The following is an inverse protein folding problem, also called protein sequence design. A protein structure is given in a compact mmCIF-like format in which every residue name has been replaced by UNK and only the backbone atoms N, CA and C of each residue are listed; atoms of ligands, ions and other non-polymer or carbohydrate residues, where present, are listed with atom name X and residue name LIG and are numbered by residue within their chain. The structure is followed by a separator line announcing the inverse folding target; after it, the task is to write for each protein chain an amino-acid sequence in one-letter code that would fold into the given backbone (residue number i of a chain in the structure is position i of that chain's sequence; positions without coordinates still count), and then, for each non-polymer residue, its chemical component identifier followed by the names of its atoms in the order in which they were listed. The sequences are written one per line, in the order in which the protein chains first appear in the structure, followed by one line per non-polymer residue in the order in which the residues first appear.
data_IF_420224351350
#
_entry.id   IF_420224351350
#
_cell.length_a   1.000
_cell.length_b   1.000
_cell.length_c   1.000
_cell.angle_alpha   90.00
_cell.angle_beta   90.00
_cell.angle_gamma   90.00
#
_symmetry.space_group_name_H-M   'P 1'
#
loop_
_entity.id
_entity.type
_entity.pdbx_description
1 polymer ?
#
# COMPACT_ATOMS: atom_id res chain seq x y z
N UNK A 1 21.26 17.80 25.84
CA UNK A 1 21.36 18.42 26.57
C UNK A 1 21.81 18.00 28.17
N UNK A 2 22.38 18.69 29.34
CA UNK A 2 22.71 18.85 30.34
C UNK A 2 21.65 18.93 31.10
N UNK A 3 20.43 18.13 31.74
CA UNK A 3 19.26 18.17 32.60
C UNK A 3 20.04 18.65 33.87
N UNK A 4 19.98 20.16 34.41
CA UNK A 4 19.99 20.37 35.82
C UNK A 4 18.62 20.16 35.78
N UNK A 5 19.08 19.18 37.36
CA UNK A 5 18.04 18.52 38.08
C UNK A 5 17.01 19.78 38.59
N UNK A 6 15.81 20.05 38.47
CA UNK A 6 15.11 20.99 38.31
C UNK A 6 13.95 19.58 39.12
N UNK A 7 14.50 19.82 40.68
CA UNK A 7 13.15 18.89 41.49
C UNK A 7 12.24 19.95 41.39
N UNK A 8 11.25 18.57 41.82
CA UNK A 8 10.09 19.03 42.19
C UNK A 8 9.68 19.05 44.10
N UNK A 9 9.73 20.23 44.40
CA UNK A 9 9.66 20.46 45.51
C UNK A 9 8.68 20.19 46.45
N UNK A 10 7.33 20.78 46.02
CA UNK A 10 6.57 21.20 46.65
C UNK A 10 4.93 20.09 45.68
N UNK A 11 4.78 19.12 46.41
CA UNK A 11 3.81 18.29 45.71
C UNK A 11 1.88 18.60 46.01
N UNK A 12 1.97 19.58 46.58
CA UNK A 12 0.81 20.20 46.99
C UNK A 12 0.17 20.27 45.31
N UNK A 13 -1.45 20.55 45.03
CA UNK A 13 -1.43 21.04 43.62
C UNK A 13 -1.16 22.47 43.53
N UNK A 14 -1.16 23.09 44.46
CA UNK A 14 0.00 24.87 44.18
C UNK A 14 0.72 24.62 44.11
N UNK A 15 1.74 24.18 44.30
CA UNK A 15 2.80 23.91 44.37
C UNK A 15 3.66 23.06 42.76
N UNK A 16 2.35 22.60 42.18
CA UNK A 16 2.83 21.54 40.86
C UNK A 16 2.23 22.79 40.16
N UNK A 17 1.49 23.25 40.34
CA UNK A 17 0.93 24.77 39.30
C UNK A 17 2.29 25.70 38.88
N UNK A 18 2.47 25.83 40.23
CA UNK A 18 3.57 26.94 40.47
C UNK A 18 4.89 26.46 39.65
N UNK A 19 5.37 25.12 39.88
CA UNK A 19 5.93 24.36 39.39
C UNK A 19 6.53 24.91 37.88
N UNK A 20 5.06 24.33 37.24
CA UNK A 20 4.90 23.96 35.59
C UNK A 20 5.08 25.59 34.95
N UNK A 21 4.36 26.49 35.65
CA UNK A 21 4.50 28.16 35.44
C UNK A 21 5.87 28.61 35.68
N UNK A 22 6.92 28.00 36.42
CA UNK A 22 7.93 28.47 36.27
C UNK A 22 8.85 27.75 35.53
N UNK A 23 8.82 26.57 35.08
CA UNK A 23 9.61 25.67 34.00
C UNK A 23 8.65 25.05 32.74
N UNK A 24 7.88 25.54 32.51
CA UNK A 24 6.78 25.31 31.32
C UNK A 24 7.33 24.81 30.47
N UNK A 25 8.86 25.78 29.49
CA UNK A 25 9.35 26.00 28.44
C UNK A 25 10.43 24.38 28.29
N UNK A 26 10.88 24.22 29.67
CA UNK A 26 11.60 23.12 29.92
C UNK A 26 10.58 21.63 30.24
N UNK A 27 9.73 21.45 30.71
CA UNK A 27 8.86 20.73 30.62
C UNK A 27 8.04 20.10 29.17
N UNK A 28 7.76 21.14 28.25
CA UNK A 28 7.09 20.69 27.04
C UNK A 28 7.67 20.64 26.39
N UNK A 29 9.28 21.15 26.24
CA UNK A 29 9.87 20.42 25.20
C UNK A 29 10.97 19.11 25.80
N UNK A 30 10.96 18.67 26.81
CA UNK A 30 11.11 17.82 27.30
C UNK A 30 10.17 16.34 27.12
N UNK A 31 8.45 16.62 26.94
CA UNK A 31 7.83 16.16 26.42
C UNK A 31 7.40 15.53 24.96
N UNK A 32 7.73 16.56 24.18
CA UNK A 32 7.63 16.80 22.88
C UNK A 32 9.19 15.70 22.51
N UNK A 33 10.19 15.81 22.66
CA UNK A 33 11.47 15.28 22.75
C UNK A 33 10.74 13.66 23.13
N UNK A 34 10.17 13.27 24.57
CA UNK A 34 9.61 12.48 24.84
C UNK A 34 8.80 11.22 23.29
N UNK A 35 7.81 11.94 23.21
CA UNK A 35 6.85 11.80 22.35
C UNK A 35 7.63 11.46 21.10
N UNK A 36 8.40 12.11 20.70
CA UNK A 36 9.06 11.81 18.93
C UNK A 36 9.44 10.08 19.19
N UNK A 37 10.04 9.47 20.19
CA UNK A 37 10.78 8.02 20.42
C UNK A 37 9.80 7.26 20.81
N UNK A 38 7.89 7.39 20.89
CA UNK A 38 7.41 6.53 21.35
C UNK A 38 6.16 6.39 20.11
N UNK A 39 5.60 5.05 20.20
CA UNK A 39 4.64 4.69 19.10
C UNK A 39 3.37 5.76 18.59
N UNK A 40 3.48 6.23 17.75
CA UNK A 40 2.70 6.96 17.53
C UNK A 40 0.79 6.80 17.52
N UNK A 41 1.01 5.50 17.44
CA UNK A 41 -0.80 4.58 17.62
C UNK A 41 -1.52 4.93 19.07
N UNK A 42 -0.52 4.26 20.11
CA UNK A 42 -0.66 4.42 21.54
C UNK A 42 -1.17 5.78 22.00
N UNK A 43 -0.18 6.66 21.14
CA UNK A 43 -0.38 8.04 21.64
C UNK A 43 -1.58 8.65 21.45
N UNK A 44 -1.54 8.48 19.83
CA UNK A 44 -2.96 9.19 19.27
C UNK A 44 -4.34 8.54 20.11
N UNK A 45 -4.37 6.89 19.86
CA UNK A 45 -5.27 5.80 21.16
C UNK A 45 -5.59 7.06 22.78
N UNK A 46 -4.46 7.30 22.84
CA UNK A 46 -4.24 7.41 24.59
C UNK A 46 -4.93 8.90 24.61
N UNK A 47 -4.03 9.95 23.56
CA UNK A 47 -4.01 11.29 23.80
C UNK A 47 -4.77 12.44 22.77
N UNK A 48 -4.63 11.48 21.32
CA UNK A 48 -5.23 12.13 20.52
C UNK A 48 -4.20 12.50 19.23
N UNK A 49 -3.37 13.42 19.76
CA UNK A 49 -2.24 13.53 18.84
C UNK A 49 -0.81 14.03 19.49
N UNK A 50 0.41 14.13 18.87
CA UNK A 50 1.50 14.49 19.92
C UNK A 50 1.17 15.37 20.24
N UNK A 51 0.75 16.88 19.88
CA UNK A 51 0.78 18.26 20.74
C UNK A 51 -0.18 18.32 21.83
N UNK A 52 -1.54 17.47 21.36
CA UNK A 52 -2.54 16.91 22.36
C UNK A 52 -1.96 16.51 23.80
N UNK A 53 -0.90 15.22 23.59
CA UNK A 53 -0.08 14.84 24.35
C UNK A 53 0.40 15.37 25.41
N UNK A 54 1.13 16.89 25.28
CA UNK A 54 1.88 17.46 25.81
C UNK A 54 1.16 18.42 27.05
N UNK A 55 -0.28 18.92 26.07
CA UNK A 55 -1.18 19.71 26.97
C UNK A 55 -1.48 18.51 27.75
N UNK A 56 -1.74 17.72 27.69
CA UNK A 56 -2.87 17.13 28.59
C UNK A 56 -2.18 16.52 29.70
N UNK A 57 -0.90 15.89 29.00
CA UNK A 57 0.38 15.33 30.31
C UNK A 57 0.01 16.40 31.28
N UNK A 58 0.38 17.74 31.09
CA UNK A 58 0.81 18.94 32.14
C UNK A 58 -0.43 19.12 32.86
N UNK A 59 -1.84 18.76 32.31
CA UNK A 59 -3.21 19.37 32.99
C UNK A 59 -3.25 18.31 33.84
N UNK A 60 -3.19 16.88 33.59
CA UNK A 60 -3.10 15.61 34.52
C UNK A 60 -1.82 15.93 35.44
N UNK A 61 -0.58 16.45 34.98
CA UNK A 61 0.56 16.53 36.20
C UNK A 61 -0.19 17.80 37.52
N UNK A 62 -0.50 18.27 36.99
CA UNK A 62 -1.60 19.87 37.89
C UNK A 62 -2.76 19.10 38.87
N UNK A 63 -3.51 18.60 38.41
CA UNK A 63 -4.55 17.92 38.56
C UNK A 63 -4.89 17.30 39.76
N UNK A 64 -6.12 17.44 40.75
CA UNK A 64 -6.12 17.18 42.24
C UNK A 64 -6.04 15.70 42.85
N UNK A 65 -6.30 14.94 41.29
CA UNK A 65 -6.79 13.77 41.48
C UNK A 65 -4.80 12.93 41.17
N UNK A 66 -3.68 14.01 41.01
CA UNK A 66 -2.49 13.28 41.22
C UNK A 66 -2.03 12.59 42.17
N UNK A 67 -1.34 10.96 42.22
CA UNK A 67 -0.82 10.77 43.43
C UNK A 67 0.39 9.87 42.76
N UNK A 68 1.01 10.79 43.85
CA UNK A 68 2.53 10.50 43.88
C UNK A 68 3.07 9.38 44.50
N UNK A 69 2.61 8.46 45.20
CA UNK A 69 2.72 7.17 45.24
C UNK A 69 2.92 6.02 44.08
N UNK A 70 2.68 6.76 42.85
CA UNK A 70 3.34 5.38 41.71
C UNK A 70 4.33 6.03 40.84
N UNK A 71 4.92 7.41 41.06
CA UNK A 71 5.99 7.95 40.55
C UNK A 71 7.16 7.95 40.96
N UNK A 72 7.86 7.60 40.02
CA UNK A 72 9.26 7.05 39.72
C UNK A 72 10.29 7.76 40.12
N UNK A 73 10.18 9.42 39.60
CA UNK A 73 11.43 10.22 39.13
C UNK A 73 10.10 11.71 39.90
N UNK A 74 11.39 12.52 40.81
CA UNK A 74 10.49 13.47 41.50
C UNK A 74 11.41 15.04 40.96
N UNK A 75 11.53 14.67 39.91
CA UNK A 75 12.13 16.23 39.10
C UNK A 75 11.32 16.23 37.68
N UNK A 76 12.14 16.58 36.43
CA UNK A 76 11.67 17.13 35.31
C UNK A 76 11.47 15.81 34.39
N UNK A 77 12.46 14.44 34.83
CA UNK A 77 12.46 13.22 33.92
C UNK A 77 11.39 12.28 34.34
N UNK A 78 9.90 13.43 35.30
CA UNK A 78 9.07 12.48 35.28
C UNK A 78 8.25 12.41 33.94
N UNK A 79 8.47 13.66 33.14
CA UNK A 79 7.84 13.63 31.76
C UNK A 79 8.39 13.18 30.87
N UNK A 80 9.14 12.13 31.17
CA UNK A 80 9.98 11.26 29.75
C UNK A 80 9.11 9.98 30.25
N UNK A 81 8.49 9.68 30.93
CA UNK A 81 7.73 8.75 31.21
C UNK A 81 6.14 8.78 30.63
N UNK A 82 6.29 7.73 29.51
CA UNK A 82 4.97 8.38 28.23
C UNK A 82 3.92 7.19 28.83
N UNK A 83 4.66 6.29 29.14
CA UNK A 83 3.47 4.72 29.81
C UNK A 83 3.28 5.08 31.01
N UNK A 84 3.86 5.61 32.26
CA UNK A 84 3.04 6.14 33.08
C UNK A 84 1.73 7.02 32.52
N UNK A 85 2.20 7.64 32.01
CA UNK A 85 1.24 8.83 31.28
C UNK A 85 0.26 8.56 31.04
N UNK A 86 0.26 7.30 29.97
CA UNK A 86 -1.11 6.88 29.23
C UNK A 86 -1.85 6.13 30.40
N UNK A 87 -0.92 4.82 31.30
CA UNK A 87 -1.66 4.21 31.99
C UNK A 87 -2.39 4.96 32.90
N UNK A 88 -1.87 6.56 33.82
CA UNK A 88 -2.56 7.01 34.23
C UNK A 88 -3.78 8.30 34.09
N UNK A 89 -3.57 8.11 32.89
CA UNK A 89 -4.91 8.43 31.99
C UNK A 89 -6.48 8.15 31.55
N UNK A 90 -5.47 6.53 31.55
CA UNK A 90 -6.56 5.28 31.41
C UNK A 90 -7.01 4.70 32.57
N UNK A 91 -6.66 5.20 33.84
CA UNK A 91 -7.19 4.56 35.45
C UNK A 91 -6.84 2.98 35.02
N UNK A 92 -5.96 2.17 34.49
CA UNK A 92 -5.66 1.00 34.72
C UNK A 92 -6.60 -0.25 33.77
N UNK A 93 -6.96 0.49 32.37
CA UNK A 93 -8.30 0.23 31.95
C UNK A 93 -7.65 -0.86 30.36
N UNK A 94 -5.80 -0.96 30.79
CA UNK A 94 -5.66 -1.44 29.51
C UNK A 94 -4.48 -2.47 29.72
N UNK A 95 -5.51 -3.53 30.08
CA UNK A 95 -4.59 -5.08 29.78
C UNK A 95 -4.74 -5.82 28.58
N UNK A 96 -3.82 -5.95 28.11
CA UNK A 96 -3.40 -6.67 26.75
C UNK A 96 -3.56 -8.12 27.46
N UNK A 97 -4.37 -8.65 27.31
CA UNK A 97 -4.96 -10.58 26.73
C UNK A 97 -5.78 -10.95 25.72
N UNK A 98 -5.39 -11.90 24.89
CA UNK A 98 -6.17 -12.53 23.93
C UNK A 98 -7.43 -12.90 23.82
N UNK A 99 -8.32 -12.49 23.41
CA UNK A 99 -9.97 -12.79 22.59
C UNK A 99 -10.96 -12.96 23.81
N UNK A 100 -12.28 -12.86 23.05
CA UNK A 100 -13.04 -12.51 22.24
C UNK A 100 -14.06 -12.14 22.88
N UNK A 101 -15.08 -11.95 21.93
CA UNK A 101 -16.44 -11.24 22.34
C UNK A 101 -16.59 -9.58 21.86
N UNK A 102 -17.18 -9.18 20.79
CA UNK A 102 -18.49 -8.81 20.10
C UNK A 102 -19.43 -7.64 20.98
N UNK A 103 -20.00 -7.06 20.19
CA UNK A 103 -20.76 -7.07 19.30
C UNK A 103 -21.27 -5.29 18.80
N UNK A 104 -21.40 -5.18 18.01
CA UNK A 104 -22.89 -4.29 17.34
C UNK A 104 -23.71 -3.71 17.57
N UNK A 105 -23.60 -2.62 16.79
CA UNK A 105 -24.51 -1.82 15.98
C UNK A 105 -24.49 -0.21 15.63
N UNK A 106 -24.54 0.23 14.33
CA UNK A 106 -25.45 0.70 13.68
C UNK A 106 -25.79 2.76 14.48
N UNK A 107 -25.51 3.67 13.63
CA UNK A 107 -25.89 4.10 12.31
C UNK A 107 -25.48 5.64 12.18
N UNK A 108 -25.87 5.32 10.62
CA UNK A 108 -25.95 7.15 9.65
C UNK A 108 -24.82 7.55 9.08
N UNK A 109 -24.50 7.33 8.01
CA UNK A 109 -24.60 7.77 6.86
C UNK A 109 -23.58 9.77 6.98
N UNK A 110 -22.33 9.20 6.65
CA UNK A 110 -21.93 10.42 5.99
C UNK A 110 -21.04 9.74 4.54
N UNK A 111 -22.61 10.25 3.38
CA UNK A 111 -21.91 10.31 2.02
C UNK A 111 -20.59 10.94 1.52
N UNK A 112 -19.22 10.44 0.58
CA UNK A 112 -18.88 9.32 0.19
C UNK A 112 -17.83 9.76 -0.79
N UNK A 113 -16.66 10.35 -0.54
CA UNK A 113 -15.49 10.48 -1.38
C UNK A 113 -14.53 10.03 -0.79
N UNK A 114 -14.25 9.59 0.48
CA UNK A 114 -12.96 9.50 1.25
C UNK A 114 -12.76 7.67 0.98
N UNK A 115 -13.18 6.74 0.79
CA UNK A 115 -12.94 5.08 1.05
C UNK A 115 -12.71 4.44 -0.41
N UNK A 116 -13.01 5.19 -1.84
CA UNK A 116 -12.52 4.53 -2.75
C UNK A 116 -10.59 4.09 -3.16
N UNK A 117 -9.96 4.87 -2.44
CA UNK A 117 -8.86 4.84 -2.96
C UNK A 117 -8.48 4.36 -1.61
N UNK A 118 -8.42 4.27 -0.19
CA UNK A 118 -8.11 3.31 0.93
C UNK A 118 -8.52 1.91 0.45
N UNK A 119 -9.64 1.74 -0.15
CA UNK A 119 -10.24 0.23 -0.39
C UNK A 119 -9.00 -0.30 -1.65
N UNK A 120 -8.80 0.41 -2.37
CA UNK A 120 -8.08 0.31 -3.64
C UNK A 120 -6.71 0.19 -3.19
N UNK A 121 -6.00 0.57 -2.70
CA UNK A 121 -4.70 0.33 -1.52
C UNK A 121 -4.73 -1.04 -0.79
N UNK A 122 -5.84 -1.15 -0.25
CA UNK A 122 -5.91 -1.79 0.50
C UNK A 122 -6.04 -3.64 -0.09
N UNK A 123 -6.70 -3.75 -1.50
CA UNK A 123 -6.89 -4.91 -2.16
C UNK A 123 -5.05 -4.92 -3.22
N UNK A 124 -4.56 -3.77 -3.24
CA UNK A 124 -2.81 -3.60 -3.44
C UNK A 124 -2.12 -4.00 -2.45
N UNK A 125 -2.46 -3.87 -1.44
CA UNK A 125 -1.77 -4.79 -0.11
C UNK A 125 -1.93 -6.12 0.14
N UNK A 126 -2.87 -6.17 -0.27
CA UNK A 126 -3.51 -8.05 0.21
C UNK A 126 -2.81 -8.37 -1.71
N UNK A 127 -3.07 -8.31 -2.64
CA UNK A 127 -2.44 -8.74 -3.63
C UNK A 127 -1.01 -8.96 -3.52
N UNK A 128 -0.10 -7.72 -3.83
CA UNK A 128 1.64 -7.38 -3.84
C UNK A 128 2.14 -9.17 -2.93
N UNK A 129 1.41 -9.37 -1.88
CA UNK A 129 2.48 -10.68 -1.14
C UNK A 129 2.28 -11.68 -2.05
N UNK A 130 1.14 -12.19 -2.54
CA UNK A 130 0.43 -13.35 -3.56
C UNK A 130 1.23 -13.20 -4.64
N UNK A 131 1.44 -11.85 -5.11
CA UNK A 131 2.62 -11.95 -6.64
C UNK A 131 3.44 -11.75 -6.20
N UNK A 132 4.43 -11.43 -5.43
CA UNK A 132 6.11 -11.75 -4.69
C UNK A 132 5.98 -13.66 -4.02
N UNK A 133 5.07 -14.57 -3.90
CA UNK A 133 4.77 -15.64 -3.36
C UNK A 133 4.77 -16.57 -4.89
N UNK A 134 3.99 -15.63 -6.14
CA UNK A 134 4.06 -16.80 -6.90
C UNK A 134 4.92 -16.57 -8.39
N UNK A 135 5.90 -15.55 -8.10
CA UNK A 135 6.78 -14.81 -9.13
C UNK A 135 8.23 -14.69 -9.26
N UNK A 136 9.01 -15.17 -10.09
CA UNK A 136 10.38 -14.59 -9.67
C UNK A 136 10.31 -13.31 -9.60
N UNK A 137 11.76 -12.96 -8.63
CA UNK A 137 12.36 -11.03 -7.83
C UNK A 137 12.42 -10.48 -9.27
N UNK A 138 12.99 -10.68 -10.37
CA UNK A 138 12.85 -10.28 -11.35
C UNK A 138 11.50 -9.94 -12.34
N UNK A 139 10.79 -10.49 -12.32
CA UNK A 139 9.71 -10.12 -12.37
C UNK A 139 8.73 -9.02 -11.52
N UNK A 140 8.75 -9.37 -10.19
CA UNK A 140 8.64 -8.11 -9.51
C UNK A 140 9.70 -7.01 -9.57
N UNK A 141 10.66 -6.90 -9.87
CA UNK A 141 12.18 -5.33 -10.18
C UNK A 141 10.68 -4.67 -11.46
N UNK A 142 10.56 -5.91 -12.20
CA UNK A 142 10.15 -5.16 -13.46
C UNK A 142 8.86 -4.42 -13.65
N UNK A 143 7.84 -4.91 -12.89
CA UNK A 143 6.86 -4.47 -12.42
C UNK A 143 6.71 -3.19 -11.39
N UNK A 144 7.74 -2.97 -10.45
CA UNK A 144 8.55 -1.79 -9.68
C UNK A 144 8.66 -0.53 -10.59
N UNK A 145 9.10 -1.37 -12.02
CA UNK A 145 9.83 -0.43 -12.55
C UNK A 145 8.41 0.11 -13.89
N UNK A 146 8.19 -0.85 -14.21
CA UNK A 146 7.00 -0.32 -14.79
C UNK A 146 5.66 0.46 -14.04
N UNK A 147 5.38 0.85 -13.21
CA UNK A 147 4.88 1.65 -11.76
C UNK A 147 5.59 2.67 -11.21
N UNK A 148 6.31 2.77 -11.44
CA UNK A 148 7.58 3.93 -10.71
C UNK A 148 6.85 4.98 -10.44
N UNK A 149 6.07 5.64 -11.60
CA UNK A 149 5.33 6.57 -11.28
C UNK A 149 4.52 6.94 -10.52
N UNK A 150 3.41 5.67 -10.30
CA UNK A 150 2.59 5.87 -9.88
C UNK A 150 2.73 5.53 -8.32
N UNK A 151 3.78 4.85 -7.98
CA UNK A 151 4.53 4.91 -6.94
C UNK A 151 5.08 6.16 -5.78
N UNK A 152 5.97 6.63 -6.83
CA UNK A 152 6.35 7.83 -6.81
C UNK A 152 5.06 9.11 -6.07
N UNK A 153 3.62 8.77 -6.65
CA UNK A 153 2.53 9.70 -6.39
C UNK A 153 1.80 8.96 -4.95
N UNK A 154 2.28 7.93 -5.01
CA UNK A 154 1.72 7.06 -3.73
C UNK A 154 2.64 7.41 -2.70
N UNK A 155 3.77 7.55 -2.26
CA UNK A 155 5.13 7.78 -1.81
C UNK A 155 5.09 9.33 -0.88
N UNK A 156 4.67 9.37 0.34
CA UNK A 156 4.68 10.86 0.99
C UNK A 156 5.80 11.62 0.32
N UNK A 157 6.23 12.76 0.65
CA UNK A 157 6.97 13.94 0.62
C UNK A 157 8.54 13.64 0.47
N UNK A 158 8.58 12.64 1.97
CA UNK A 158 10.01 11.66 1.67
C UNK A 158 10.24 10.66 1.16
N UNK A 159 10.81 10.96 -0.43
CA UNK A 159 10.93 10.41 -1.57
C UNK A 159 11.63 9.38 -0.98
N UNK A 160 11.26 7.57 -1.12
CA UNK A 160 12.22 6.50 -1.46
C UNK A 160 12.62 6.69 -2.75
N UNK A 161 13.97 6.72 -2.40
CA UNK A 161 15.20 6.57 -3.34
C UNK A 161 14.78 5.24 -4.24
N UNK A 162 13.79 4.99 -4.97
CA UNK A 162 13.75 4.32 -5.80
C UNK A 162 14.71 4.13 -6.82
N UNK A 163 15.85 4.77 -6.74
CA UNK A 163 17.28 4.35 -7.77
C UNK A 163 17.53 3.43 -7.25
N UNK A 164 18.29 3.80 -5.61
CA UNK A 164 18.93 2.62 -4.25
C UNK A 164 17.96 1.46 -4.73
N UNK A 165 16.54 1.41 -4.90
CA UNK A 165 15.97 0.06 -5.11
C UNK A 165 16.03 -0.29 -6.22
N UNK A 166 16.40 0.07 -7.59
CA UNK A 166 16.45 -0.38 -8.74
C UNK A 166 18.12 -0.69 -9.03
N UNK A 167 19.28 0.16 -8.43
CA UNK A 167 20.43 -0.18 -8.58
C UNK A 167 21.12 -1.72 -7.94
N UNK A 168 20.54 -1.97 -7.15
CA UNK A 168 20.74 -3.46 -6.90
C UNK A 168 20.40 -4.78 -8.19
N UNK A 169 20.06 -4.09 -8.57
CA UNK A 169 19.44 -5.33 -9.58
C UNK A 169 19.85 -5.03 -11.15
N UNK A 170 20.90 -4.93 -11.47
CA UNK A 170 21.40 -4.89 -12.52
C UNK A 170 21.19 -6.45 -13.59
N UNK A 171 20.07 -6.27 -14.16
CA UNK A 171 20.20 -7.12 -15.38
C UNK A 171 19.92 -6.44 -17.06
N UNK A 172 21.48 -6.12 -17.37
CA UNK A 172 21.54 -5.32 -18.54
C UNK A 172 20.78 -5.43 -19.64
N UNK A 173 19.94 -5.15 -20.07
CA UNK A 173 18.83 -5.96 -21.32
C UNK A 173 18.85 -4.58 -22.21
N UNK A 174 18.47 -4.92 -23.59
CA UNK A 174 17.93 -4.02 -24.62
C UNK A 174 16.73 -2.95 -23.84
N UNK A 175 16.61 -2.11 -24.23
CA UNK A 175 15.59 -1.06 -23.61
C UNK A 175 14.07 -1.79 -24.55
N UNK A 176 14.25 -2.86 -25.49
CA UNK A 176 13.20 -3.60 -26.41
C UNK A 176 12.99 -4.50 -25.21
N UNK A 177 13.79 -4.97 -25.16
CA UNK A 177 13.70 -6.26 -23.87
C UNK A 177 12.94 -6.19 -22.59
N UNK A 178 13.45 -4.63 -21.84
CA UNK A 178 13.40 -4.08 -20.96
C UNK A 178 11.51 -3.75 -21.07
N UNK A 179 11.21 -3.00 -21.99
CA UNK A 179 9.75 -2.92 -22.56
C UNK A 179 9.19 -4.44 -22.46
N UNK A 180 9.47 -5.15 -22.73
CA UNK A 180 8.52 -6.31 -23.05
C UNK A 180 7.86 -7.00 -21.86
N UNK A 181 9.46 -7.19 -20.84
CA UNK A 181 9.62 -7.48 -19.17
C UNK A 181 8.69 -6.67 -18.39
N UNK A 182 8.62 -5.35 -18.83
CA UNK A 182 7.31 -4.64 -17.58
C UNK A 182 6.08 -4.83 -17.71
N UNK A 183 5.54 -4.65 -19.19
CA UNK A 183 4.50 -5.02 -20.30
C UNK A 183 4.05 -6.58 -19.58
N UNK A 184 4.96 -7.74 -19.62
CA UNK A 184 4.85 -8.91 -19.35
C UNK A 184 4.17 -8.84 -17.28
N UNK A 185 5.21 -8.41 -16.74
CA UNK A 185 5.00 -8.57 -15.29
C UNK A 185 3.85 -7.37 -14.69
N UNK A 186 3.75 -6.35 -15.69
CA UNK A 186 2.39 -5.79 -15.19
C UNK A 186 1.04 -6.72 -15.73
N UNK A 187 1.22 -7.26 -16.63
CA UNK A 187 -0.17 -8.01 -17.03
C UNK A 187 -0.06 -9.40 -15.99
N UNK A 188 0.70 -9.81 -16.10
CA UNK A 188 1.02 -10.65 -14.47
C UNK A 188 0.14 -10.32 -13.16
N UNK A 189 0.82 -9.21 -12.95
CA UNK A 189 0.17 -8.76 -11.39
C UNK A 189 -1.53 -8.60 -11.78
N UNK A 190 -2.01 -7.77 -13.06
CA UNK A 190 -3.25 -7.46 -13.32
C UNK A 190 -4.05 -8.54 -13.12
N UNK A 191 -3.67 -9.68 -13.90
CA UNK A 191 -4.59 -10.93 -13.69
C UNK A 191 -5.14 -11.30 -12.59
N UNK A 192 -3.95 -11.06 -11.42
CA UNK A 192 -3.96 -11.70 -9.92
C UNK A 192 -5.47 -10.17 -9.29
N UNK A 193 -4.62 -9.12 -9.87
CA UNK A 193 -5.26 -7.49 -8.88
C UNK A 193 -6.45 -7.68 -9.34
N UNK A 194 -7.12 -8.33 -10.29
CA UNK A 194 -8.61 -7.78 -11.21
C UNK A 194 -9.42 -8.89 -11.08
N UNK A 195 -8.54 -10.07 -10.39
CA UNK A 195 -9.08 -11.13 -10.07
C UNK A 195 -9.99 -12.20 -11.12
N UNK A 196 -8.91 -12.40 -12.22
CA UNK A 196 -9.49 -13.07 -13.19
C UNK A 196 -9.20 -14.33 -13.07
N UNK A 197 -8.26 -14.77 -12.24
CA UNK A 197 -7.98 -16.40 -11.37
C UNK A 197 -9.35 -16.79 -10.26
N UNK A 198 -10.44 -16.29 -10.86
CA UNK A 198 -11.60 -16.79 -9.94
C UNK A 198 -12.75 -17.30 -11.18
N UNK A 199 -12.14 -16.85 -12.58
CA UNK A 199 -12.97 -17.93 -14.10
C UNK A 199 -12.03 -19.30 -14.13
N UNK A 200 -12.40 -19.95 -13.81
CA UNK A 200 -11.80 -21.41 -14.02
C UNK A 200 -11.20 -22.27 -14.95
N UNK A 201 -12.04 -21.61 -16.15
CA UNK A 201 -11.25 -22.28 -16.74
C UNK A 201 -9.67 -21.85 -18.13
N UNK A 202 -9.63 -20.63 -17.10
CA UNK A 202 -8.44 -19.39 -17.79
C UNK A 202 -7.41 -19.80 -17.45
N UNK A 203 -7.67 -19.51 -15.58
CA UNK A 203 -6.98 -19.66 -14.31
C UNK A 203 -5.95 -20.54 -14.18
N UNK A 204 -6.45 -22.53 -13.99
CA UNK A 204 -5.37 -23.08 -13.99
C UNK A 204 -4.15 -23.32 -14.94
N UNK A 205 -4.61 -23.05 -16.49
CA UNK A 205 -3.88 -23.00 -17.65
C UNK A 205 -2.61 -22.19 -17.20
N UNK A 206 -3.36 -20.71 -16.93
CA UNK A 206 -2.80 -19.32 -16.90
C UNK A 206 -1.65 -19.33 -16.00
N UNK A 207 -1.80 -19.82 -14.55
CA UNK A 207 -1.52 -19.68 -13.11
C UNK A 207 -0.44 -20.76 -13.09
N UNK A 208 -0.34 -21.63 -13.93
CA UNK A 208 0.80 -22.91 -13.82
C UNK A 208 1.59 -22.53 -14.71
N UNK A 209 1.31 -21.69 -15.71
CA UNK A 209 2.41 -21.77 -16.65
C UNK A 209 3.09 -20.09 -16.54
N UNK A 210 2.56 -19.14 -15.79
CA UNK A 210 3.11 -17.87 -15.95
C UNK A 210 3.05 -17.13 -14.58
N UNK A 211 2.63 -18.04 -13.28
CA UNK A 211 2.68 -17.25 -12.05
C UNK A 211 3.42 -19.08 -11.09
N UNK A 212 4.57 -19.09 -11.45
CA UNK A 212 5.03 -20.00 -10.72
C UNK A 212 7.02 -19.10 -10.39
N UNK A 213 6.97 -19.73 -9.02
CA UNK A 213 8.32 -19.26 -8.68
C UNK A 213 9.26 -19.99 -9.38
N UNK A 214 10.79 -18.80 -9.73
CA UNK A 214 11.64 -19.73 -10.41
C UNK A 214 11.82 -19.72 -12.12
N UNK A 215 11.49 -20.58 -12.57
CA UNK A 215 11.48 -21.07 -14.33
C UNK A 215 10.21 -20.12 -14.89
N UNK A 216 10.33 -18.92 -14.86
CA UNK A 216 8.74 -17.94 -15.00
C UNK A 216 9.03 -17.40 -16.66
N UNK A 217 10.10 -17.83 -17.02
CA UNK A 217 10.27 -17.29 -18.99
C UNK A 217 8.99 -16.72 -19.20
N UNK A 218 8.89 -15.56 -19.93
CA UNK A 218 7.50 -15.24 -21.14
C UNK A 218 7.54 -16.10 -21.91
N UNK A 219 7.10 -16.15 -23.00
CA UNK A 219 7.17 -17.10 -24.12
C UNK A 219 8.05 -16.44 -24.88
N UNK A 220 8.47 -15.32 -25.16
CA UNK A 220 9.54 -14.87 -25.88
C UNK A 220 10.83 -15.31 -25.62
N UNK A 221 11.01 -15.68 -24.27
CA UNK A 221 12.39 -15.86 -23.60
C UNK A 221 12.40 -17.13 -23.17
N UNK A 222 11.30 -18.58 -23.46
CA UNK A 222 11.07 -20.09 -23.22
C UNK A 222 11.87 -20.58 -24.46
N UNK A 223 13.32 -20.55 -24.52
CA UNK A 223 14.23 -21.25 -25.69
C UNK A 223 14.23 -22.47 -25.66
N UNK A 224 13.35 -23.10 -25.06
CA UNK A 224 12.76 -24.55 -25.44
C UNK A 224 11.30 -24.99 -25.99
N UNK A 225 10.92 -25.75 -27.15
CA UNK A 225 10.10 -26.92 -27.59
C UNK A 225 8.51 -26.74 -27.22
N UNK A 226 8.24 -26.08 -27.04
CA UNK A 226 6.63 -25.58 -27.04
C UNK A 226 5.90 -25.95 -28.41
N UNK A 227 5.42 -26.81 -28.08
CA UNK A 227 4.48 -27.69 -29.72
C UNK A 227 3.34 -25.95 -30.12
N UNK A 228 2.52 -26.47 -31.02
CA UNK A 228 2.00 -25.75 -31.61
C UNK A 228 0.06 -25.20 -31.08
N UNK A 229 0.20 -26.58 -30.45
CA UNK A 229 -1.13 -26.64 -29.53
C UNK A 229 -1.25 -26.16 -28.07
N UNK A 230 -0.24 -25.89 -27.39
CA UNK A 230 0.24 -25.33 -26.52
C UNK A 230 0.48 -23.76 -27.18
N UNK A 231 1.40 -23.29 -27.68
CA UNK A 231 1.26 -21.96 -28.48
C UNK A 231 -0.05 -21.33 -28.81
N UNK A 232 -0.77 -22.24 -29.49
CA UNK A 232 -2.56 -21.90 -29.23
C UNK A 232 -3.09 -21.70 -28.72
N UNK A 233 -3.24 -22.76 -27.57
CA UNK A 233 -3.69 -22.12 -26.55
C UNK A 233 -3.52 -21.02 -25.61
N UNK A 234 -2.66 -21.00 -25.53
CA UNK A 234 -1.82 -19.67 -24.48
C UNK A 234 -2.53 -18.22 -25.52
N UNK A 235 -2.15 -18.64 -26.97
CA UNK A 235 -2.81 -16.99 -27.87
C UNK A 235 -4.45 -16.58 -27.09
N UNK A 236 -5.32 -18.11 -27.39
CA UNK A 236 -6.75 -18.26 -26.51
C UNK A 236 -6.94 -17.56 -25.40
N UNK A 237 -5.80 -18.23 -24.29
CA UNK A 237 -5.79 -17.80 -22.78
C UNK A 237 -5.89 -16.40 -22.82
N UNK A 238 -4.37 -15.95 -23.64
CA UNK A 238 -4.38 -14.39 -23.08
C UNK A 238 -5.39 -13.28 -23.82
N UNK A 239 -6.00 -13.74 -25.07
CA UNK A 239 -7.03 -12.98 -25.92
C UNK A 239 -8.04 -12.99 -24.63
N UNK A 240 -8.85 -13.70 -23.69
CA UNK A 240 -9.67 -14.09 -23.01
C UNK A 240 -9.56 -13.22 -22.02
N UNK A 241 -7.89 -13.18 -21.41
CA UNK A 241 -7.82 -12.55 -20.26
C UNK A 241 -7.95 -11.18 -20.40
N UNK A 242 -7.29 -10.52 -21.81
CA UNK A 242 -7.49 -9.29 -22.56
C UNK A 242 -8.87 -8.56 -22.69
N UNK A 243 -9.80 -9.76 -22.98
CA UNK A 243 -11.22 -9.42 -23.25
C UNK A 243 -12.24 -9.10 -21.32
N UNK A 244 -11.81 -9.84 -20.79
CA UNK A 244 -11.67 -9.49 -19.43
C UNK A 244 -11.33 -8.65 -18.87
N UNK A 245 -10.31 -7.98 -18.81
CA UNK A 245 -9.72 -6.78 -18.64
C UNK A 245 -10.08 -5.43 -19.40
N UNK A 246 -10.86 -5.89 -20.62
CA UNK A 246 -11.51 -4.75 -21.64
C UNK A 246 -12.79 -4.57 -21.08
N UNK A 247 -13.63 -5.83 -20.61
CA UNK A 247 -14.94 -5.32 -19.81
C UNK A 247 -15.01 -4.63 -18.45
N UNK A 248 -13.68 -5.06 -17.69
CA UNK A 248 -14.00 -4.48 -16.17
C UNK A 248 -13.48 -3.39 -16.55
N UNK A 249 -12.67 -2.92 -17.73
CA UNK A 249 -12.16 -1.10 -17.52
C UNK A 249 -13.47 -0.39 -18.01
N UNK A 250 -14.22 -1.09 -19.14
CA UNK A 250 -15.78 -0.44 -19.35
C UNK A 250 -16.85 -0.38 -18.09
N UNK A 251 -16.67 -1.23 -17.12
CA UNK A 251 -17.60 -1.10 -16.18
C UNK A 251 -17.07 -0.90 -15.24
N UNK A 252 -15.72 -0.47 -14.93
CA UNK A 252 -15.10 0.79 -13.78
C UNK A 252 -15.57 1.77 -13.93
N UNK A 253 -16.03 2.64 -12.69
CA UNK A 253 -16.20 3.95 -12.66
C UNK A 253 -14.67 4.50 -12.65
N UNK A 254 -14.92 6.17 -13.46
CA UNK A 254 -13.67 6.70 -13.54
C UNK A 254 -13.13 6.96 -12.36
N UNK A 255 -13.76 7.68 -11.34
CA UNK A 255 -12.81 7.60 -9.87
C UNK A 255 -12.06 6.51 -9.18
N UNK A 256 -12.04 5.11 -10.45
CA UNK A 256 -11.31 4.15 -10.01
C UNK A 256 -10.05 4.59 -10.57
N UNK A 257 -8.87 5.48 -10.04
CA UNK A 257 -7.92 5.64 -10.42
C UNK A 257 -6.88 4.57 -10.36
N UNK A 258 -6.54 4.10 -9.50
CA UNK A 258 -5.49 3.23 -9.50
C UNK A 258 -5.98 2.19 -10.56
N UNK A 259 -7.02 1.19 -10.86
CA UNK A 259 -7.67 0.05 -11.41
C UNK A 259 -7.06 1.00 -13.13
N UNK A 260 -7.32 1.83 -12.71
CA UNK A 260 -7.16 2.85 -14.72
C UNK A 260 -5.76 2.84 -15.03
N UNK A 261 -5.21 3.58 -13.38
CA UNK A 261 -3.41 3.60 -13.80
C UNK A 261 -2.70 2.61 -14.50
N UNK A 262 -3.40 1.30 -13.53
CA UNK A 262 -2.08 -0.11 -13.61
C UNK A 262 -2.63 -0.50 -15.00
N UNK A 263 -4.07 -0.61 -15.85
CA UNK A 263 -4.97 -0.80 -16.72
C UNK A 263 -3.23 -0.08 -18.13
N UNK A 264 -3.39 1.12 -17.58
CA UNK A 264 -2.41 1.84 -18.66
C UNK A 264 -1.39 1.35 -19.16
N UNK A 265 -0.53 0.98 -17.89
CA UNK A 265 0.64 0.55 -18.21
C UNK A 265 0.73 -0.88 -19.02
N UNK A 266 -0.39 -1.86 -19.07
CA UNK A 266 -0.59 -2.80 -20.61
C UNK A 266 -0.99 -1.86 -21.78
N UNK A 267 -1.14 -0.86 -21.95
CA UNK A 267 -2.14 -0.39 -23.19
C UNK A 267 -1.02 -0.43 -24.28
N UNK A 268 -0.26 -1.44 -24.36
CA UNK A 268 0.77 -1.23 -25.68
C UNK A 268 0.74 -2.63 -26.73
N UNK A 269 0.86 -2.30 -27.81
CA UNK A 269 0.72 -3.51 -28.59
C UNK A 269 2.33 -4.60 -28.18
N UNK A 270 2.91 -4.28 -27.39
CA UNK A 270 4.19 -5.20 -26.99
C UNK A 270 3.22 -6.57 -25.87
N UNK A 271 2.49 -6.45 -25.41
CA UNK A 271 1.91 -7.34 -24.90
C UNK A 271 1.31 -8.89 -25.70
N UNK A 272 0.89 -8.02 -27.00
CA UNK A 272 0.75 -9.26 -28.27
C UNK A 272 2.06 -9.93 -28.32
N UNK A 273 2.55 -8.97 -28.77
CA UNK A 273 4.31 -9.41 -29.13
C UNK A 273 4.85 -10.06 -28.03
N UNK A 274 4.14 -10.44 -26.63
CA UNK A 274 4.97 -10.93 -25.75
C UNK A 274 4.69 -12.20 -25.43
N UNK A 275 3.21 -12.34 -26.09
CA UNK A 275 2.79 -13.81 -25.87
C UNK A 275 2.34 -14.28 -26.79
N UNK A 276 3.32 -14.25 -28.04
CA UNK A 276 2.77 -14.34 -29.40
C UNK A 276 1.85 -14.26 -30.17
N UNK A 277 0.99 -13.33 -29.75
CA UNK A 277 -0.92 -13.20 -31.00
C UNK A 277 -0.41 -12.94 -32.48
N UNK A 278 0.93 -12.20 -32.30
CA UNK A 278 1.08 -11.70 -33.59
C UNK A 278 1.83 -12.31 -34.29
N UNK A 279 2.22 -13.22 -34.40
CA UNK A 279 3.57 -14.73 -34.51
C UNK A 279 3.09 -15.72 -35.69
N UNK A 280 2.13 -15.40 -36.32
CA UNK A 280 1.11 -16.14 -37.54
C UNK A 280 0.08 -16.40 -37.34
N UNK A 281 -0.94 -15.53 -37.05
CA UNK A 281 -2.25 -15.80 -37.10
C UNK A 281 -2.47 -15.07 -38.41
N UNK A 282 -3.68 -15.70 -39.25
CA UNK A 282 -3.10 -15.54 -40.75
C UNK A 282 -4.84 -14.02 -40.68
N UNK A 283 -5.57 -13.59 -39.03
CA UNK A 283 -6.45 -12.83 -39.65
C UNK A 283 -5.82 -12.04 -38.87
N UNK A 284 -5.44 -10.38 -39.89
CA UNK A 284 -5.30 -9.47 -39.10
C UNK A 284 -6.21 -8.51 -38.42
N UNK A 285 -7.63 -8.79 -38.81
CA UNK A 285 -8.33 -7.75 -38.07
C UNK A 285 -8.34 -8.27 -36.64
N UNK A 286 -8.33 -9.51 -36.25
CA UNK A 286 -8.23 -10.11 -34.67
C UNK A 286 -6.93 -9.69 -34.15
N UNK A 287 -5.93 -9.19 -34.86
CA UNK A 287 -4.31 -8.14 -34.39
C UNK A 287 -5.16 -6.53 -34.17
N UNK A 288 -6.05 -6.53 -34.96
CA UNK A 288 -6.31 -5.20 -35.04
C UNK A 288 -7.60 -4.85 -34.25
N UNK A 289 -8.43 -6.16 -33.61
CA UNK A 289 -9.17 -5.85 -32.79
C UNK A 289 -8.61 -5.56 -31.18
N UNK A 290 -7.68 -6.85 -31.27
CA UNK A 290 -6.93 -6.64 -29.58
C UNK A 290 -5.93 -5.72 -29.23
N UNK A 291 -5.36 -4.87 -30.14
CA UNK A 291 -4.34 -3.65 -30.44
C UNK A 291 -5.19 -2.80 -30.23
N UNK A 292 -6.94 -2.41 -30.60
CA UNK A 292 -7.86 -1.40 -29.97
C UNK A 292 -8.14 -1.42 -28.77
N UNK A 293 -8.49 -2.80 -28.21
CA UNK A 293 -8.82 -3.05 -26.84
C UNK A 293 -7.44 -2.41 -26.15
N UNK A 294 -6.71 -2.65 -26.21
CA UNK A 294 -5.24 -2.61 -25.47
C UNK A 294 -5.32 -1.18 -25.21
N UNK A 295 -5.83 -0.39 -26.43
CA UNK A 295 -5.58 1.35 -26.92
C UNK A 295 -6.41 1.93 -25.90
N UNK A 296 -7.63 1.18 -25.91
CA UNK A 296 -8.82 1.69 -25.20
C UNK A 296 -8.20 2.04 -23.82
N UNK A 297 -7.24 1.24 -23.08
CA UNK A 297 -7.40 1.80 -21.72
C UNK A 297 -6.82 2.81 -21.50
N UNK A 298 -5.90 3.64 -22.58
CA UNK A 298 -5.60 5.31 -22.42
C UNK A 298 -6.36 5.65 -22.24
N UNK A 299 -7.81 5.50 -22.66
CA UNK A 299 -9.16 6.68 -22.44
C UNK A 299 -10.07 6.41 -21.33
N UNK A 300 -10.35 7.24 -20.78
CA UNK A 300 -11.85 7.09 -19.96
C UNK A 300 -12.65 6.08 -19.89
N UNK A 301 -13.55 5.44 -19.01
CA UNK A 301 -14.83 4.20 -19.39
C UNK A 301 -15.46 5.10 -19.89
N UNK A 302 -15.73 6.41 -19.63
CA UNK A 302 -16.58 7.13 -19.88
C UNK A 302 -16.75 7.09 -21.07
N UNK A 303 -15.76 7.81 -21.96
CA UNK A 303 -15.58 7.86 -23.30
C UNK A 303 -15.94 6.87 -24.14
N UNK A 304 -16.03 5.23 -23.50
CA UNK A 304 -16.36 4.20 -24.30
C UNK A 304 -17.72 3.56 -24.24
N UNK A 305 -18.46 4.49 -23.26
CA UNK A 305 -19.66 4.26 -23.04
C UNK A 305 -20.34 4.91 -23.75
N UNK A 306 -19.97 6.33 -24.18
CA UNK A 306 -20.70 6.99 -25.38
C UNK A 306 -20.39 6.39 -26.83
N UNK A 307 -19.24 5.94 -26.99
CA UNK A 307 -19.34 4.83 -28.43
C UNK A 307 -19.71 3.84 -28.70
N UNK A 308 -20.64 3.51 -28.11
CA UNK A 308 -21.08 2.22 -27.61
C UNK A 308 -23.06 2.41 -27.62
N UNK A 309 -23.45 3.72 -27.91
CA UNK A 309 -24.61 4.32 -27.99
C UNK A 309 -24.93 4.90 -29.43
#
# INVERSE_FOLDING_TARGET
MNVKNLPIEDWSQEGREKYIKKNRISVELTLAQSLEYFKEDVITDAFGSQEKAVVKIIELFVSSRFSLEKVMYKDLKLFTQLKFWVNFKTAGNVTTSSKIVSSEACKHNQEKVMNTDLLCLEKMSNVLPKFNQRVAADVITYWLKANKKLLNELASKEAIDWMSVFSEIENSVSNTQETRYKVDAAFRFLFLYLGVDKQKDIAIFYEKKYLTKGNNKPQYVSMDRETHKNKHLVRLTIKKIIDSFSQIHKTSDDSDILTLSLLKVIAKKAVLDVYEVNSNNPDKNVIEEYSRKLKSFNKHPSFLKEEAL
#
